data_IF_243596127305
#
_entry.id   IF_243596127305
#
_cell.length_a   1.000
_cell.length_b   1.000
_cell.length_c   1.000
_cell.angle_alpha   90.00
_cell.angle_beta   90.00
_cell.angle_gamma   90.00
#
_symmetry.space_group_name_H-M   'P 1'
#
loop_
_entity.id
_entity.type
_entity.pdbx_description
1 polymer ?
#
# COMPACT_ATOMS: atom_id res chain seq x y z
N UNK A 1 -10.61 15.92 9.14
CA UNK A 1 -11.74 16.53 8.47
C UNK A 1 -13.34 16.26 7.64
N UNK A 2 -14.47 16.59 7.25
CA UNK A 2 -15.15 16.65 6.18
C UNK A 2 -15.33 17.09 5.71
N UNK A 3 -15.02 16.60 4.81
CA UNK A 3 -15.07 17.51 3.41
C UNK A 3 -16.71 17.08 2.29
N UNK A 4 -17.49 18.40 2.58
CA UNK A 4 -18.72 17.99 1.74
C UNK A 4 -18.44 17.96 0.12
N UNK A 5 -19.42 17.57 -0.80
CA UNK A 5 -19.18 17.23 -2.35
C UNK A 5 -17.79 15.92 -2.19
N UNK A 6 -16.87 15.49 -1.27
CA UNK A 6 -16.32 14.68 -1.88
C UNK A 6 -16.57 13.29 -2.47
N UNK A 7 -16.10 12.94 -3.32
CA UNK A 7 -16.45 11.51 -3.80
C UNK A 7 -14.65 10.86 -4.07
N UNK A 8 -14.57 9.21 -3.23
CA UNK A 8 -13.47 8.60 -3.62
C UNK A 8 -13.20 8.38 -4.90
N UNK A 9 -12.18 8.43 -5.73
CA UNK A 9 -11.91 8.05 -6.86
C UNK A 9 -10.54 7.26 -6.45
N UNK A 10 -10.48 6.14 -7.86
CA UNK A 10 -9.15 5.60 -7.86
C UNK A 10 -8.77 5.24 -9.52
N UNK A 11 -7.24 5.45 -9.65
CA UNK A 11 -6.79 5.26 -11.10
C UNK A 11 -6.58 3.88 -11.24
N UNK A 12 -8.16 3.28 -11.07
CA UNK A 12 -8.49 1.80 -12.06
C UNK A 12 -8.99 2.42 -13.26
N UNK A 13 -8.76 1.91 -14.51
CA UNK A 13 -9.46 2.26 -15.76
C UNK A 13 -9.71 0.38 -16.27
N UNK A 14 -11.33 0.30 -16.62
CA UNK A 14 -11.79 -1.05 -16.56
C UNK A 14 -11.55 -0.67 -19.04
N UNK A 15 -11.10 -1.94 -19.08
CA UNK A 15 -11.21 -1.76 -20.25
C UNK A 15 -12.64 -2.52 -21.24
N UNK A 16 -12.60 -1.79 -22.34
CA UNK A 16 -13.98 -2.72 -22.92
C UNK A 16 -13.93 -4.13 -23.00
N UNK A 17 -15.15 -4.53 -23.09
CA UNK A 17 -15.05 -5.96 -23.54
C UNK A 17 -14.29 -6.67 -24.72
N UNK A 18 -13.37 -7.60 -24.49
CA UNK A 18 -12.64 -7.86 -25.70
C UNK A 18 -13.55 -9.37 -26.17
N UNK A 19 -13.79 -9.40 -27.34
CA UNK A 19 -14.31 -10.78 -27.93
C UNK A 19 -13.52 -11.82 -28.75
N UNK A 20 -13.56 -12.88 -28.05
CA UNK A 20 -12.44 -14.02 -28.81
C UNK A 20 -13.14 -14.98 -29.13
N UNK A 21 -12.58 -14.75 -30.26
CA UNK A 21 -12.83 -16.58 -31.29
C UNK A 21 -12.10 -17.78 -30.84
N UNK A 22 -12.41 -18.92 -30.61
CA UNK A 22 -11.28 -20.80 -30.76
C UNK A 22 -11.72 -20.85 -31.99
N UNK A 23 -10.72 -20.84 -32.45
CA UNK A 23 -10.22 -22.04 -33.68
C UNK A 23 -10.37 -23.72 -33.66
N UNK A 24 -9.74 -24.28 -32.35
CA UNK A 24 -9.11 -25.06 -32.11
C UNK A 24 -8.90 -25.14 -30.39
N UNK A 25 -9.87 -26.11 -29.62
CA UNK A 25 -9.07 -25.97 -28.38
C UNK A 25 -8.00 -27.49 -27.71
N UNK A 26 -7.36 -26.38 -27.15
CA UNK A 26 -6.05 -27.46 -26.71
C UNK A 26 -6.35 -27.49 -25.28
N UNK A 27 -5.64 -28.07 -24.59
CA UNK A 27 -5.16 -28.20 -22.99
C UNK A 27 -4.55 -26.94 -22.05
N UNK A 28 -4.97 -26.16 -21.54
CA UNK A 28 -4.20 -24.98 -21.47
C UNK A 28 -3.84 -24.31 -22.26
N UNK A 29 -5.39 -23.74 -23.26
CA UNK A 29 -5.24 -22.84 -23.50
C UNK A 29 -5.19 -21.56 -22.85
N UNK A 30 -4.45 -20.30 -23.43
CA UNK A 30 -4.01 -19.15 -23.04
C UNK A 30 -5.02 -17.91 -24.07
N UNK A 31 -5.04 -17.11 -23.48
CA UNK A 31 -5.34 -15.65 -23.88
C UNK A 31 -4.63 -14.08 -23.75
N UNK A 32 -3.56 -13.49 -24.21
CA UNK A 32 -3.32 -12.56 -23.95
C UNK A 32 -4.27 -11.32 -23.48
N UNK A 33 -3.81 -10.69 -22.90
CA UNK A 33 -4.60 -9.49 -22.17
C UNK A 33 -4.79 -8.28 -23.02
N UNK A 34 -3.49 -8.00 -23.78
CA UNK A 34 -3.12 -6.62 -24.11
C UNK A 34 -3.33 -5.78 -23.28
N UNK A 35 -3.61 -5.81 -22.17
CA UNK A 35 -3.09 -4.52 -20.72
C UNK A 35 -2.30 -4.87 -20.14
N UNK A 36 -1.59 -3.86 -19.83
CA UNK A 36 -0.56 -3.75 -18.68
C UNK A 36 -0.52 -3.74 -17.16
N UNK A 37 0.10 -3.95 -15.96
CA UNK A 37 -0.56 -4.25 -15.02
C UNK A 37 -1.79 -4.41 -14.45
N UNK A 38 -2.54 -5.08 -14.54
CA UNK A 38 -3.81 -6.03 -14.74
C UNK A 38 -3.65 -6.11 -13.18
N UNK A 39 -5.43 -5.69 -12.35
CA UNK A 39 -5.66 -5.75 -11.32
C UNK A 39 -6.46 -7.28 -11.26
N UNK A 40 -7.79 -7.18 -11.86
CA UNK A 40 -8.51 -8.62 -11.82
C UNK A 40 -8.79 -8.50 -13.43
N UNK A 41 -9.41 -9.98 -13.84
CA UNK A 41 -10.28 -9.29 -15.16
C UNK A 41 -11.34 -10.59 -14.80
N UNK A 42 -12.72 -9.97 -15.74
CA UNK A 42 -14.41 -10.47 -15.58
C UNK A 42 -14.45 -11.49 -16.83
N UNK A 43 -14.75 -12.61 -16.88
CA UNK A 43 -14.25 -13.66 -18.17
C UNK A 43 -15.61 -14.13 -18.23
N UNK A 44 -16.59 -14.02 -19.39
CA UNK A 44 -17.59 -14.34 -19.87
C UNK A 44 -17.42 -15.51 -20.90
N UNK A 45 -17.88 -16.57 -20.16
CA UNK A 45 -17.83 -17.86 -21.69
C UNK A 45 -19.50 -18.27 -22.44
N UNK A 46 -19.16 -18.64 -23.28
CA UNK A 46 -20.30 -18.43 -24.22
C UNK A 46 -20.82 -20.28 -24.33
N UNK A 47 -21.99 -20.44 -23.36
CA UNK A 47 -22.16 -21.55 -22.99
C UNK A 47 -23.20 -22.11 -24.14
N UNK A 48 -23.97 -21.60 -24.97
CA UNK A 48 -25.18 -21.70 -25.74
C UNK A 48 -24.76 -22.89 -26.21
N UNK A 49 -26.18 -23.79 -26.38
CA UNK A 49 -26.23 -24.55 -27.08
C UNK A 49 -26.14 -25.65 -26.02
N UNK A 50 -25.39 -26.05 -24.88
CA UNK A 50 -25.24 -26.24 -23.54
C UNK A 50 -26.58 -26.78 -22.77
N UNK A 51 -27.47 -25.96 -22.72
CA UNK A 51 -28.45 -26.21 -21.43
C UNK A 51 -29.57 -25.69 -22.49
N UNK A 52 -30.74 -26.20 -22.09
CA UNK A 52 -32.35 -26.10 -22.54
C UNK A 52 -32.63 -24.61 -22.19
N UNK A 53 -33.90 -23.72 -23.46
CA UNK A 53 -34.24 -22.64 -22.83
C UNK A 53 -34.56 -22.07 -21.39
N UNK A 54 -35.57 -22.91 -20.90
CA UNK A 54 -36.13 -23.48 -19.33
C UNK A 54 -34.88 -23.15 -18.63
N UNK A 55 -34.18 -24.19 -18.53
CA UNK A 55 -32.70 -23.94 -17.37
C UNK A 55 -31.61 -22.70 -18.17
N UNK A 56 -31.44 -21.70 -19.00
CA UNK A 56 -31.10 -20.85 -19.16
C UNK A 56 -32.00 -19.80 -18.64
N UNK A 57 -33.12 -19.85 -18.77
CA UNK A 57 -33.95 -18.62 -18.30
C UNK A 57 -33.45 -18.64 -16.47
N UNK A 58 -34.40 -19.68 -15.90
CA UNK A 58 -33.99 -20.28 -14.29
C UNK A 58 -32.59 -19.69 -14.00
N UNK A 59 -31.68 -20.39 -14.88
CA UNK A 59 -30.04 -19.86 -14.45
C UNK A 59 -29.74 -18.15 -14.30
N UNK A 60 -30.47 -17.24 -15.38
CA UNK A 60 -30.50 -15.91 -15.14
C UNK A 60 -31.28 -15.48 -14.08
N UNK A 61 -32.12 -16.20 -13.71
CA UNK A 61 -33.39 -15.23 -12.61
C UNK A 61 -32.55 -15.75 -11.31
N UNK A 62 -32.28 -17.27 -11.06
CA UNK A 62 -30.96 -17.39 -9.79
C UNK A 62 -29.43 -16.42 -9.68
N UNK A 63 -29.39 -16.47 -10.28
CA UNK A 63 -28.09 -15.51 -10.76
C UNK A 63 -27.53 -14.67 -11.36
N UNK A 64 -28.24 -13.47 -11.69
CA UNK A 64 -28.20 -12.20 -12.41
C UNK A 64 -27.34 -11.67 -12.52
N UNK A 65 -26.80 -11.59 -12.08
CA UNK A 65 -24.95 -10.89 -11.95
C UNK A 65 -23.66 -11.70 -12.63
N UNK A 66 -24.32 -13.36 -12.60
CA UNK A 66 -23.34 -13.93 -13.05
C UNK A 66 -23.80 -14.82 -14.38
N UNK A 67 -24.99 -14.53 -15.28
CA UNK A 67 -25.48 -14.65 -16.52
C UNK A 67 -25.84 -13.48 -17.38
N UNK A 68 -25.32 -13.72 -18.30
CA UNK A 68 -25.80 -12.77 -20.13
C UNK A 68 -26.43 -13.37 -20.96
N UNK A 69 -27.78 -13.26 -21.32
CA UNK A 69 -28.31 -13.21 -22.48
C UNK A 69 -28.58 -12.39 -23.78
N UNK A 70 -28.42 -12.66 -24.82
CA UNK A 70 -28.63 -12.14 -25.65
C UNK A 70 -29.79 -12.65 -26.51
N UNK A 71 -30.43 -11.89 -27.09
CA UNK A 71 -32.24 -12.07 -27.63
C UNK A 71 -31.72 -11.27 -29.45
N UNK A 72 -32.23 -11.77 -30.17
CA UNK A 72 -32.25 -11.86 -31.54
C UNK A 72 -34.08 -10.83 -31.84
N UNK A 73 -33.92 -9.98 -32.73
CA UNK A 73 -34.97 -9.38 -33.28
C UNK A 73 -36.63 -10.09 -33.07
N UNK A 74 -36.55 -11.47 -32.99
CA UNK A 74 -37.64 -12.32 -32.82
C UNK A 74 -37.63 -12.35 -30.94
N UNK A 75 -36.97 -12.27 -30.41
CA UNK A 75 -36.91 -12.58 -28.95
C UNK A 75 -36.53 -14.11 -28.74
N UNK A 76 -35.69 -14.76 -29.21
CA UNK A 76 -35.33 -15.89 -29.03
C UNK A 76 -33.85 -15.78 -28.72
N UNK A 77 -33.00 -16.75 -27.75
CA UNK A 77 -31.90 -16.59 -27.01
C UNK A 77 -31.05 -17.15 -28.41
N UNK A 78 -29.84 -15.89 -28.47
CA UNK A 78 -28.85 -16.33 -29.47
C UNK A 78 -28.10 -16.95 -28.90
N UNK A 79 -27.57 -15.82 -27.78
CA UNK A 79 -25.64 -16.36 -27.01
C UNK A 79 -25.90 -16.39 -25.30
N UNK A 80 -25.50 -17.17 -24.87
CA UNK A 80 -25.72 -17.19 -23.53
C UNK A 80 -24.06 -17.41 -22.99
N UNK A 81 -23.69 -16.54 -21.87
CA UNK A 81 -23.07 -16.02 -21.32
C UNK A 81 -23.02 -16.55 -19.97
N UNK A 82 -21.73 -17.27 -19.31
CA UNK A 82 -21.62 -17.72 -17.87
C UNK A 82 -20.73 -16.91 -17.71
N UNK A 83 -20.62 -16.14 -16.62
CA UNK A 83 -19.45 -15.48 -15.64
C UNK A 83 -18.38 -17.03 -15.04
N UNK A 84 -17.39 -16.80 -15.74
CA UNK A 84 -16.79 -17.70 -14.85
C UNK A 84 -15.64 -17.43 -13.91
N UNK A 85 -14.99 -17.95 -12.73
CA UNK A 85 -14.12 -17.84 -11.41
C UNK A 85 -12.64 -17.58 -11.91
N UNK A 86 -12.08 -16.32 -11.37
CA UNK A 86 -10.92 -16.67 -10.96
C UNK A 86 -10.26 -17.92 -9.95
N UNK A 87 -9.06 -18.37 -10.29
CA UNK A 87 -8.88 -18.88 -8.58
C UNK A 87 -7.05 -19.10 -9.02
N UNK A 88 -6.74 -19.17 -7.97
CA UNK A 88 -5.00 -19.67 -8.61
C UNK A 88 -4.41 -20.54 -8.77
N UNK A 89 -5.35 -22.05 -8.62
CA UNK A 89 -4.94 -23.43 -8.66
C UNK A 89 -6.05 -23.89 -9.72
N UNK A 90 -5.96 -24.49 -10.90
CA UNK A 90 -7.33 -25.30 -11.61
C UNK A 90 -7.41 -26.50 -11.04
N UNK A 91 -6.35 -27.18 -10.73
CA UNK A 91 -5.87 -28.22 -10.32
C UNK A 91 -7.21 -28.79 -9.29
N UNK A 92 -7.31 -27.76 -7.89
CA UNK A 92 -7.83 -27.55 -7.12
C UNK A 92 -9.05 -27.20 -6.87
N UNK A 93 -9.51 -26.65 -7.77
CA UNK A 93 -11.00 -26.11 -7.97
C UNK A 93 -12.09 -26.86 -8.01
N UNK A 94 -13.44 -26.56 -6.79
CA UNK A 94 -14.29 -27.56 -6.85
C UNK A 94 -15.40 -26.91 -7.76
N UNK A 95 -15.50 -26.04 -8.17
CA UNK A 95 -16.42 -25.32 -9.41
C UNK A 95 -15.78 -25.66 -10.97
N UNK A 96 -15.51 -26.17 -11.68
CA UNK A 96 -15.02 -26.57 -13.09
C UNK A 96 -14.87 -25.21 -14.10
N UNK A 97 -15.72 -24.21 -13.90
CA UNK A 97 -16.41 -22.76 -14.52
C UNK A 97 -15.32 -22.01 -13.62
N UNK A 98 -13.42 -22.06 -14.49
CA UNK A 98 -12.81 -21.67 -13.33
C UNK A 98 -11.53 -20.80 -15.07
N UNK A 99 -10.46 -19.89 -14.36
CA UNK A 99 -9.46 -19.58 -15.23
C UNK A 99 -8.44 -19.06 -13.86
N UNK A 100 -7.30 -19.27 -14.56
CA UNK A 100 -6.11 -18.25 -13.75
C UNK A 100 -6.00 -17.30 -14.94
N UNK A 101 -5.58 -15.96 -13.76
CA UNK A 101 -5.13 -14.85 -14.50
C UNK A 101 -3.54 -15.08 -13.82
N UNK A 102 -2.91 -15.14 -15.06
CA UNK A 102 -1.03 -14.94 -15.12
C UNK A 102 -0.74 -13.46 -15.36
N UNK A 103 -1.00 -12.88 -14.08
CA UNK A 103 -0.39 -11.61 -14.18
C UNK A 103 0.81 -11.09 -14.48
N UNK A 104 1.71 -11.69 -14.42
CA UNK A 104 3.30 -11.90 -14.90
C UNK A 104 3.09 -11.80 -16.70
N UNK A 105 2.51 -13.13 -17.40
CA UNK A 105 2.82 -13.34 -18.43
C UNK A 105 1.43 -12.08 -18.96
N UNK A 106 0.56 -11.20 -18.39
CA UNK A 106 -0.48 -10.96 -19.01
C UNK A 106 -1.59 -12.17 -19.66
N UNK A 107 -1.87 -12.94 -19.29
CA UNK A 107 -2.79 -14.07 -20.19
C UNK A 107 -3.71 -14.46 -19.11
N UNK A 108 -4.24 -15.18 -19.72
CA UNK A 108 -5.89 -15.89 -19.06
C UNK A 108 -5.38 -17.61 -19.36
N UNK A 109 -5.05 -17.97 -19.09
CA UNK A 109 -4.99 -19.51 -18.50
C UNK A 109 -6.65 -20.67 -17.76
N UNK A 110 -6.74 -21.42 -18.88
CA UNK A 110 -8.13 -22.39 -18.86
C UNK A 110 -7.45 -23.81 -18.51
N UNK A 111 -8.52 -24.22 -18.07
CA UNK A 111 -8.25 -25.72 -17.93
C UNK A 111 -7.92 -26.95 -18.55
N UNK A 112 -7.85 -28.11 -18.48
CA UNK A 112 -7.67 -29.24 -18.89
C UNK A 112 -8.44 -29.63 -19.99
N UNK A 113 -10.05 -29.43 -19.39
CA UNK A 113 -11.07 -29.97 -20.14
C UNK A 113 -11.48 -31.36 -19.38
N UNK A 114 -10.98 -31.30 -18.36
CA UNK A 114 -10.78 -33.21 -17.63
C UNK A 114 -11.18 -32.61 -16.01
N UNK A 115 -10.39 -31.97 -15.36
CA UNK A 115 -11.03 -31.43 -14.00
C UNK A 115 -11.81 -29.98 -14.22
N UNK A 116 -10.79 -28.77 -15.28
CA UNK A 116 -11.73 -27.85 -15.32
C UNK A 116 -12.51 -27.33 -16.66
N UNK A 117 -13.16 -26.70 -16.78
CA UNK A 117 -13.80 -26.62 -18.54
C UNK A 117 -12.58 -25.55 -19.24
N UNK A 118 -12.65 -25.98 -20.67
CA UNK A 118 -12.18 -25.16 -21.68
C UNK A 118 -13.41 -24.48 -22.15
N UNK A 119 -12.90 -23.43 -22.92
CA UNK A 119 -14.33 -22.48 -23.33
C UNK A 119 -14.11 -23.76 -24.90
N UNK A 120 -15.35 -23.83 -25.11
CA UNK A 120 -15.71 -24.34 -26.81
C UNK A 120 -15.07 -23.56 -28.02
N UNK A 121 -15.18 -23.97 -29.09
CA UNK A 121 -15.03 -23.98 -30.60
C UNK A 121 -16.66 -23.49 -30.54
N UNK A 122 -16.85 -22.30 -30.61
CA UNK A 122 -17.95 -21.90 -31.90
C UNK A 122 -17.76 -21.09 -32.94
N UNK A 123 -18.70 -21.15 -33.80
CA UNK A 123 -18.96 -20.01 -35.00
C UNK A 123 -19.47 -18.71 -34.12
N UNK A 124 -19.36 -18.33 -33.39
CA UNK A 124 -19.76 -17.07 -32.59
C UNK A 124 -18.51 -16.40 -32.09
N UNK A 125 -18.80 -15.81 -31.05
CA UNK A 125 -17.93 -15.29 -29.72
C UNK A 125 -17.86 -16.61 -28.93
N UNK A 126 -16.77 -17.13 -28.57
CA UNK A 126 -16.69 -18.03 -27.81
C UNK A 126 -16.32 -17.74 -26.26
N UNK A 127 -15.55 -16.43 -26.38
CA UNK A 127 -15.86 -16.00 -24.54
C UNK A 127 -15.41 -14.46 -25.12
N UNK A 128 -15.79 -13.35 -23.95
CA UNK A 128 -15.62 -12.05 -23.88
C UNK A 128 -14.68 -11.75 -22.15
N UNK A 129 -13.87 -11.51 -22.85
CA UNK A 129 -13.41 -10.54 -21.18
C UNK A 129 -13.04 -8.99 -21.48
N UNK A 130 -13.33 -8.50 -19.72
CA UNK A 130 -12.60 -7.22 -19.82
C UNK A 130 -11.75 -7.17 -18.41
N UNK A 131 -11.08 -6.24 -18.36
CA UNK A 131 -9.71 -6.63 -17.43
C UNK A 131 -9.81 -5.05 -16.60
N UNK A 132 -9.37 -4.64 -15.62
CA UNK A 132 -9.28 -3.25 -15.14
C UNK A 132 -7.86 -3.72 -14.81
N UNK A 133 -7.20 -2.77 -15.15
CA UNK A 133 -6.06 -2.22 -15.43
C UNK A 133 -5.51 -0.81 -14.26
N UNK A 134 -4.30 -0.39 -13.90
CA UNK A 134 -3.88 0.95 -13.08
C UNK A 134 -2.40 1.00 -13.16
N UNK A 135 -1.98 2.28 -13.48
CA UNK A 135 -1.16 3.04 -13.33
C UNK A 135 0.58 2.51 -12.67
N UNK A 136 0.03 1.42 -11.69
CA UNK A 136 0.58 1.55 -10.68
C UNK A 136 1.32 2.57 -9.80
N UNK A 137 2.64 2.67 -9.39
CA UNK A 137 2.87 3.93 -8.27
C UNK A 137 2.78 5.07 -9.37
N UNK A 138 2.72 5.44 -10.51
CA UNK A 138 2.76 6.46 -11.22
C UNK A 138 1.19 7.26 -11.22
N UNK A 139 0.12 6.28 -10.16
CA UNK A 139 -1.41 6.93 -10.15
C UNK A 139 -1.18 7.58 -8.60
N UNK A 140 -0.05 7.67 -8.34
CA UNK A 140 0.63 8.59 -6.89
C UNK A 140 1.01 9.75 -7.11
N UNK A 141 -0.78 10.53 -7.44
CA UNK A 141 -0.40 11.98 -8.01
C UNK A 141 -0.13 12.79 -6.78
N UNK A 142 0.09 13.89 -6.62
CA UNK A 142 0.05 15.38 -5.55
C UNK A 142 -0.64 15.97 -5.81
N UNK A 143 -1.04 16.48 -4.49
CA UNK A 143 -2.20 17.39 -4.17
C UNK A 143 -2.43 18.45 -5.57
N UNK A 144 -4.20 18.41 -5.57
CA UNK A 144 -4.00 19.25 -7.01
C UNK A 144 -3.87 19.16 -8.25
N UNK A 145 -3.10 17.66 -8.21
CA UNK A 145 -3.25 17.38 -9.54
C UNK A 145 -4.45 16.70 -11.01
N UNK A 146 -5.28 16.57 -9.94
CA UNK A 146 -6.85 15.93 -10.66
C UNK A 146 -7.72 17.38 -10.57
N UNK A 147 -7.96 18.27 -11.62
CA UNK A 147 -8.08 19.46 -11.82
C UNK A 147 -9.55 19.54 -13.02
N UNK A 148 -9.51 18.08 -13.52
CA UNK A 148 -10.60 17.86 -14.85
C UNK A 148 -11.08 16.58 -14.46
N UNK A 149 -12.59 16.85 -15.07
CA UNK A 149 -13.20 16.01 -15.60
C UNK A 149 -13.06 15.28 -16.75
N UNK A 150 -13.06 13.83 -17.00
CA UNK A 150 -13.45 13.67 -18.45
C UNK A 150 -14.75 14.36 -19.53
N UNK A 151 -15.72 14.29 -18.40
CA UNK A 151 -16.95 14.76 -19.52
C UNK A 151 -17.49 16.40 -18.13
N UNK A 152 -17.88 16.90 -19.19
CA UNK A 152 -18.27 18.74 -18.45
C UNK A 152 -19.32 18.06 -17.64
N UNK A 153 -19.90 18.39 -16.05
CA UNK A 153 -20.81 18.17 -15.12
C UNK A 153 -21.17 19.10 -15.22
N UNK A 154 -22.67 19.59 -15.07
CA UNK A 154 -23.30 20.62 -14.81
C UNK A 154 -23.44 20.83 -13.37
N UNK A 155 -23.08 22.17 -13.19
CA UNK A 155 -23.40 22.53 -11.60
C UNK A 155 -22.06 22.84 -11.00
N UNK A 156 -20.97 21.90 -11.84
CA UNK A 156 -19.76 21.71 -11.10
C UNK A 156 -18.56 23.11 -11.43
N UNK A 157 -18.00 23.85 -10.81
CA UNK A 157 -17.18 25.08 -10.76
C UNK A 157 -15.78 24.77 -10.79
N UNK A 158 -14.98 23.64 -10.11
CA UNK A 158 -14.17 23.08 -10.40
C UNK A 158 -13.94 21.81 -9.34
N UNK A 159 -12.95 21.02 -9.93
CA UNK A 159 -12.33 19.73 -9.30
C UNK A 159 -10.83 20.06 -9.35
N UNK A 160 -10.83 19.37 -7.75
CA UNK A 160 -9.20 19.04 -7.03
C UNK A 160 -9.78 17.53 -5.64
N UNK A 161 -8.02 17.31 -5.50
CA UNK A 161 -8.07 16.94 -4.68
C UNK A 161 -6.88 17.19 -3.77
N UNK A 162 -7.62 17.45 -2.35
CA UNK A 162 -6.96 17.68 -1.41
C UNK A 162 -6.35 17.45 -0.83
N UNK A 163 -6.09 16.01 -0.84
CA UNK A 163 -5.17 15.01 -0.28
C UNK A 163 -4.01 14.53 -1.41
N UNK A 164 -2.83 14.19 -1.01
CA UNK A 164 -2.34 13.25 -2.31
C UNK A 164 -2.99 11.81 -2.48
N UNK A 165 -2.69 11.43 -3.29
CA UNK A 165 -3.19 9.85 -4.00
C UNK A 165 -1.95 8.74 -3.52
N UNK A 166 -2.45 7.95 -3.18
CA UNK A 166 -1.69 6.85 -2.52
C UNK A 166 -2.11 5.53 -2.74
N UNK A 167 -1.93 4.49 -2.23
CA UNK A 167 -1.57 3.07 -2.84
C UNK A 167 -1.48 2.27 -3.54
N UNK A 168 -1.19 3.19 -4.72
CA UNK A 168 -0.69 2.60 -5.76
C UNK A 168 1.10 2.29 -5.79
N UNK A 169 1.13 0.68 -6.37
CA UNK A 169 2.43 0.22 -6.14
C UNK A 169 2.84 -0.61 -8.25
N UNK A 170 3.38 -0.49 -8.09
CA UNK A 170 4.21 -1.78 -9.03
C UNK A 170 4.44 -3.15 -8.82
N UNK A 171 4.40 -3.81 -9.97
CA UNK A 171 4.35 -5.19 -9.77
C UNK A 171 5.86 -5.61 -8.69
N UNK A 172 5.56 -6.50 -8.29
CA UNK A 172 6.73 -7.03 -7.11
C UNK A 172 7.59 -7.48 -8.35
N UNK A 173 9.19 -7.22 -7.71
CA UNK A 173 10.49 -7.57 -8.25
C UNK A 173 10.31 -9.21 -8.36
N UNK A 174 11.08 -9.78 -8.89
CA UNK A 174 11.62 -11.19 -9.12
C UNK A 174 11.95 -11.98 -7.32
N UNK A 175 12.82 -10.73 -7.55
CA UNK A 175 13.71 -10.62 -5.82
C UNK A 175 13.15 -10.67 -4.67
N UNK A 176 12.42 -10.20 -4.55
CA UNK A 176 11.14 -9.50 -3.58
C UNK A 176 10.22 -10.94 -3.47
N UNK A 177 9.63 -11.25 -4.56
CA UNK A 177 8.84 -12.38 -4.78
C UNK A 177 9.81 -13.73 -3.95
N UNK A 178 10.80 -13.98 -4.51
CA UNK A 178 11.67 -14.88 -3.88
C UNK A 178 12.06 -15.33 -2.59
N UNK A 179 12.45 -13.88 -1.88
CA UNK A 179 12.71 -13.84 -0.77
C UNK A 179 11.23 -13.82 0.54
N UNK A 180 10.26 -13.46 -0.49
CA UNK A 180 8.47 -13.57 0.21
C UNK A 180 8.34 -14.97 0.17
N UNK A 181 8.39 -15.60 -0.72
CA UNK A 181 8.20 -17.05 -0.53
C UNK A 181 9.06 -17.81 -0.23
N UNK A 182 10.40 -17.56 -0.12
CA UNK A 182 10.98 -18.46 1.35
C UNK A 182 10.46 -18.19 2.31
N UNK A 183 10.44 -17.09 2.59
CA UNK A 183 9.55 -16.73 4.36
C UNK A 183 8.31 -17.48 4.34
N UNK A 184 7.12 -17.23 3.77
CA UNK A 184 6.14 -18.16 3.46
C UNK A 184 6.12 -19.72 4.11
N UNK A 185 7.12 -19.94 3.07
CA UNK A 185 7.13 -21.80 3.12
C UNK A 185 7.61 -21.92 4.33
N UNK A 186 8.67 -21.08 4.77
CA UNK A 186 9.13 -21.21 6.23
C UNK A 186 8.23 -21.16 7.00
N UNK A 187 7.63 -20.41 7.44
CA UNK A 187 6.98 -20.20 8.29
C UNK A 187 5.25 -21.04 8.06
N UNK A 188 4.65 -21.60 6.92
CA UNK A 188 3.55 -22.32 6.40
C UNK A 188 2.62 -20.76 6.63
N UNK A 189 2.84 -19.85 6.08
CA UNK A 189 1.66 -18.58 6.01
C UNK A 189 0.70 -18.51 7.71
N UNK A 190 2.00 -19.09 8.57
CA UNK A 190 1.57 -18.27 10.30
C UNK A 190 2.18 -17.51 10.68
N UNK A 191 1.47 -16.47 11.53
CA UNK A 191 2.29 -15.45 12.47
C UNK A 191 2.37 -16.55 13.71
N UNK A 192 3.35 -16.54 14.09
CA UNK A 192 3.81 -17.09 15.11
C UNK A 192 4.69 -16.42 16.10
N UNK A 193 5.76 -15.77 15.09
CA UNK A 193 6.87 -15.00 15.95
C UNK A 193 6.94 -13.47 15.91
N UNK A 194 8.11 -12.83 16.36
CA UNK A 194 7.73 -10.91 15.72
C UNK A 194 8.36 -11.20 14.52
N UNK A 195 8.86 -11.74 14.30
CA UNK A 195 9.86 -11.78 12.98
C UNK A 195 8.97 -11.91 11.66
N UNK A 196 7.57 -12.83 11.87
CA UNK A 196 6.38 -13.32 10.80
C UNK A 196 5.71 -12.17 10.82
N UNK A 197 5.44 -11.44 12.24
CA UNK A 197 4.30 -10.44 12.10
C UNK A 197 5.24 -9.26 11.47
N UNK A 198 6.25 -8.85 12.06
CA UNK A 198 7.14 -7.86 10.82
C UNK A 198 6.96 -8.10 9.59
N UNK A 199 7.16 -8.86 9.18
CA UNK A 199 7.45 -9.54 7.55
C UNK A 199 5.66 -9.34 6.74
N UNK A 200 4.86 -9.96 7.51
CA UNK A 200 2.98 -9.59 7.12
C UNK A 200 3.24 -8.62 6.99
N UNK A 201 3.24 -7.40 8.35
CA UNK A 201 2.83 -6.09 7.76
C UNK A 201 3.34 -5.21 6.62
N UNK A 202 5.04 -5.71 6.74
CA UNK A 202 5.73 -4.72 5.34
C UNK A 202 5.15 -5.15 4.34
N UNK A 203 4.73 -6.47 4.54
CA UNK A 203 4.27 -6.94 2.50
C UNK A 203 2.83 -6.65 2.57
N UNK A 204 1.99 -6.35 3.48
CA UNK A 204 0.25 -5.49 3.20
C UNK A 204 0.37 -4.60 2.64
N UNK A 205 1.45 -3.35 3.07
CA UNK A 205 1.32 -2.29 2.12
C UNK A 205 2.51 -1.89 1.87
N UNK A 206 3.09 -1.38 0.75
CA UNK A 206 3.84 -0.41 0.14
C UNK A 206 4.52 1.12 0.85
N UNK A 207 3.39 1.53 1.29
CA UNK A 207 2.79 2.38 2.34
C UNK A 207 4.00 2.91 4.05
N UNK A 208 4.01 1.35 4.51
CA UNK A 208 4.76 1.47 5.37
C UNK A 208 6.47 1.19 5.47
N UNK A 209 7.35 2.04 6.21
CA UNK A 209 8.78 2.04 5.87
C UNK A 209 8.69 0.87 7.26
N UNK A 210 8.51 1.09 8.10
CA UNK A 210 9.00 0.43 9.20
C UNK A 210 7.91 -0.53 10.30
N UNK A 211 8.34 -1.41 11.31
CA UNK A 211 7.71 -1.93 11.98
C UNK A 211 8.11 -2.02 13.34
N UNK A 212 8.02 -1.99 14.06
CA UNK A 212 8.17 -2.38 15.70
C UNK A 212 6.96 -3.43 16.23
N UNK A 213 7.58 -4.26 16.75
CA UNK A 213 6.52 -5.22 17.52
C UNK A 213 6.94 -5.25 19.28
N UNK A 214 6.69 -4.82 20.00
CA UNK A 214 6.71 -4.77 21.22
C UNK A 214 5.66 -5.37 21.80
N UNK A 215 6.25 -6.29 23.11
CA UNK A 215 5.39 -7.50 23.64
C UNK A 215 5.34 -7.40 25.06
N UNK A 216 4.00 -7.51 26.02
CA UNK A 216 3.99 -6.64 27.10
C UNK A 216 3.97 -5.38 27.73
N UNK A 217 3.88 -4.43 26.65
CA UNK A 217 3.97 -2.97 26.79
C UNK A 217 2.92 -2.48 26.15
N UNK A 218 1.84 -1.63 26.67
CA UNK A 218 0.93 -0.80 26.25
C UNK A 218 1.63 0.42 25.24
N UNK A 219 1.09 1.35 24.67
CA UNK A 219 1.69 2.90 24.09
C UNK A 219 1.60 4.00 25.50
N UNK A 220 0.85 3.47 26.55
CA UNK A 220 0.46 4.43 27.61
C UNK A 220 1.45 4.29 28.68
N UNK A 221 2.65 2.83 28.55
CA UNK A 221 3.38 2.44 29.26
C UNK A 221 2.97 1.58 30.09
N UNK A 222 1.75 0.90 30.03
CA UNK A 222 1.31 -0.17 31.19
C UNK A 222 2.10 -1.74 30.34
N UNK A 223 2.37 -2.19 31.66
CA UNK A 223 2.98 -3.68 31.63
C UNK A 223 1.56 -4.75 31.25
N UNK A 224 1.29 -5.19 30.47
CA UNK A 224 0.39 -6.15 29.91
C UNK A 224 1.04 -6.90 29.38
N UNK A 225 1.66 -8.63 29.87
CA UNK A 225 2.42 -9.34 29.47
C UNK A 225 0.92 -10.07 28.11
N UNK A 226 -0.05 -9.35 28.10
CA UNK A 226 -0.79 -10.50 27.16
C UNK A 226 -1.11 -9.58 25.49
N UNK A 227 -0.62 -8.65 25.80
CA UNK A 227 -0.69 -7.17 24.97
C UNK A 227 0.43 -7.22 23.97
N UNK A 228 -0.12 -7.36 22.37
CA UNK A 228 1.28 -6.94 21.51
C UNK A 228 0.67 -5.88 20.50
N UNK A 229 2.00 -5.14 20.43
CA UNK A 229 1.50 -3.70 20.09
C UNK A 229 2.41 -3.54 18.87
N UNK A 230 1.93 -3.03 17.59
CA UNK A 230 2.62 -2.86 16.39
C UNK A 230 2.76 -1.41 16.53
N UNK A 231 4.40 -1.12 16.12
CA UNK A 231 4.25 0.61 15.76
C UNK A 231 4.55 0.39 14.35
N UNK A 232 4.18 1.08 13.74
CA UNK A 232 4.45 1.44 12.15
C UNK A 232 4.54 2.71 12.04
N UNK A 233 5.38 2.80 11.10
CA UNK A 233 6.29 4.13 10.63
C UNK A 233 5.55 4.44 9.14
N UNK A 234 4.64 5.08 8.58
CA UNK A 234 4.41 5.42 7.43
C UNK A 234 5.53 5.94 6.90
N UNK A 235 5.75 5.77 5.63
CA UNK A 235 6.37 7.12 4.48
C UNK A 235 6.26 7.97 4.27
N UNK A 236 5.02 8.61 4.23
CA UNK A 236 4.41 9.48 4.35
C UNK A 236 3.81 10.36 5.46
N UNK A 237 4.48 10.36 6.69
CA UNK A 237 4.53 10.14 8.14
C UNK A 237 3.71 11.86 8.23
N UNK A 238 4.43 12.68 7.17
CA UNK A 238 4.60 13.99 7.15
C UNK A 238 3.48 15.09 7.11
N UNK A 239 2.18 13.97 6.32
CA UNK A 239 1.03 14.36 6.05
C UNK A 239 -0.20 13.94 6.84
N UNK A 240 0.33 13.27 7.98
CA UNK A 240 -0.56 13.32 9.33
C UNK A 240 -1.45 11.63 9.26
N UNK A 241 -1.83 10.96 10.15
CA UNK A 241 -2.45 10.15 10.56
C UNK A 241 -3.47 9.50 9.39
N UNK A 242 -3.70 10.10 8.22
CA UNK A 242 -4.81 9.67 7.38
C UNK A 242 -4.36 8.23 7.02
N UNK A 243 -3.24 8.50 5.86
CA UNK A 243 -2.70 6.86 5.45
C UNK A 243 -2.61 5.66 6.43
N UNK A 244 -2.54 6.34 7.63
CA UNK A 244 -2.33 5.18 8.56
C UNK A 244 -3.91 4.94 9.43
N UNK A 245 -4.72 5.24 9.34
CA UNK A 245 -5.72 5.21 10.02
C UNK A 245 -6.93 4.52 8.75
N UNK A 246 -6.45 4.19 7.84
CA UNK A 246 -7.07 3.66 6.28
C UNK A 246 -6.71 2.52 6.12
N UNK A 247 -5.64 1.66 6.72
CA UNK A 247 -4.83 0.72 6.80
C UNK A 247 -5.21 -0.35 8.26
N UNK A 248 -5.46 0.36 9.14
CA UNK A 248 -5.17 -0.49 10.38
C UNK A 248 -6.47 -1.41 9.68
N UNK A 249 -7.34 -1.03 9.79
CA UNK A 249 -8.67 -1.78 9.62
C UNK A 249 -8.31 -3.52 9.11
N UNK A 250 -8.09 -3.00 7.65
CA UNK A 250 -7.68 -4.32 6.62
C UNK A 250 -6.62 -5.22 7.09
N UNK A 251 -5.67 -4.45 8.01
CA UNK A 251 -4.21 -5.01 8.44
C UNK A 251 -4.60 -5.68 9.56
N UNK A 252 -5.31 -5.37 10.60
CA UNK A 252 -6.04 -6.05 11.70
C UNK A 252 -6.54 -7.77 11.24
N UNK A 253 -7.65 -7.31 10.86
CA UNK A 253 -8.32 -8.37 10.12
C UNK A 253 -6.99 -9.84 9.51
N UNK A 254 -6.24 -9.19 8.47
CA UNK A 254 -5.20 -9.93 8.00
C UNK A 254 -4.53 -10.55 8.86
N UNK A 255 -3.68 -9.97 10.15
CA UNK A 255 -2.93 -10.40 11.07
C UNK A 255 -3.73 -11.45 11.91
N UNK A 256 -5.09 -11.32 12.34
CA UNK A 256 -6.03 -11.66 12.75
C UNK A 256 -6.11 -12.93 12.49
N UNK A 257 -6.06 -13.38 11.02
CA UNK A 257 -6.63 -14.24 10.14
C UNK A 257 -5.79 -15.99 10.10
N UNK A 258 -4.48 -15.33 10.29
CA UNK A 258 -2.94 -15.90 9.91
C UNK A 258 -2.84 -16.10 11.59
N UNK A 259 -2.64 -15.39 12.55
CA UNK A 259 -2.41 -15.62 14.02
C UNK A 259 -3.23 -16.86 14.96
N UNK A 260 -2.47 -17.32 15.22
CA UNK A 260 -3.02 -18.39 16.59
C UNK A 260 -4.41 -17.83 17.61
N UNK A 261 -5.29 -19.01 17.25
CA UNK A 261 -6.68 -18.93 17.90
C UNK A 261 -6.65 -17.72 19.27
N UNK A 262 -5.35 -18.40 19.56
CA UNK A 262 -5.65 -17.63 21.53
C UNK A 262 -5.32 -16.25 21.28
N UNK A 263 -4.78 -15.89 19.98
CA UNK A 263 -4.54 -14.13 20.24
C UNK A 263 -5.85 -13.99 19.94
N UNK A 264 -6.48 -12.75 21.23
CA UNK A 264 -7.49 -12.23 21.15
C UNK A 264 -7.58 -10.49 20.52
N UNK A 265 -8.62 -9.88 19.49
CA UNK A 265 -8.34 -8.84 18.86
C UNK A 265 -7.77 -7.44 19.61
N UNK A 266 -8.76 -7.89 21.03
CA UNK A 266 -8.49 -7.15 21.99
C UNK A 266 -6.73 -6.74 22.66
N UNK A 267 -6.65 -7.61 22.30
CA UNK A 267 -4.48 -7.84 22.92
C UNK A 267 -3.61 -7.47 21.71
N UNK A 268 -4.34 -6.95 20.61
CA UNK A 268 -3.47 -6.92 18.95
C UNK A 268 -3.85 -5.08 19.51
N UNK A 269 -2.98 -3.99 19.34
CA UNK A 269 -2.49 -3.06 19.30
C UNK A 269 -2.17 -2.46 18.11
N UNK A 270 -2.67 -1.63 17.29
CA UNK A 270 -1.60 -1.34 16.31
C UNK A 270 -1.73 0.56 16.35
N UNK A 271 -0.48 1.14 16.49
CA UNK A 271 -0.22 1.87 16.70
C UNK A 271 0.73 3.42 15.72
N UNK A 272 0.68 4.22 15.83
CA UNK A 272 1.67 5.45 15.45
C UNK A 272 3.13 5.33 16.67
N UNK A 273 4.17 5.65 15.95
CA UNK A 273 5.44 6.13 16.75
C UNK A 273 4.57 7.53 17.56
N UNK A 274 5.58 7.30 18.83
CA UNK A 274 5.47 9.33 19.26
C UNK A 274 6.74 10.02 18.76
N UNK A 275 6.54 10.74 17.57
CA UNK A 275 7.08 11.68 16.97
C UNK A 275 8.28 12.50 17.82
N UNK A 276 9.54 12.79 18.43
CA UNK A 276 9.77 13.50 19.02
C UNK A 276 10.33 14.50 17.82
N UNK A 277 9.95 15.79 17.85
CA UNK A 277 10.05 16.73 17.27
C UNK A 277 11.34 17.07 17.56
N UNK A 278 12.65 17.30 16.88
CA UNK A 278 13.55 17.74 17.43
C UNK A 278 14.24 18.87 16.87
N UNK A 279 14.19 20.83 17.46
CA UNK A 279 14.20 21.11 16.93
C UNK A 279 16.02 22.06 17.54
N UNK A 280 16.64 22.34 16.66
CA UNK A 280 18.04 22.73 16.87
C UNK A 280 18.39 24.02 16.30
N UNK A 281 18.59 24.56 17.34
CA UNK A 281 19.24 26.44 17.29
C UNK A 281 21.00 26.19 17.33
N UNK A 282 21.51 27.05 16.58
CA UNK A 282 22.97 26.78 16.43
C UNK A 282 23.51 28.21 16.24
N UNK A 283 24.81 28.65 16.48
CA UNK A 283 25.22 29.61 16.50
C UNK A 283 26.41 29.54 15.53
N UNK A 284 26.90 29.91 14.42
CA UNK A 284 28.05 29.26 13.92
C UNK A 284 28.51 30.71 13.42
N UNK A 285 30.09 30.83 13.30
CA UNK A 285 30.93 31.60 13.43
C UNK A 285 31.47 30.90 11.44
N UNK A 286 31.20 31.94 10.31
CA UNK A 286 31.75 31.69 9.46
C UNK A 286 32.55 32.60 8.36
N UNK A 287 33.82 31.84 7.37
CA UNK A 287 35.00 31.95 7.28
C UNK A 287 34.91 33.56 6.24
N UNK A 288 33.69 33.12 5.06
CA UNK A 288 33.40 34.18 4.53
C UNK A 288 31.92 34.75 4.46
N UNK A 289 31.38 36.29 4.32
CA UNK A 289 29.99 36.48 4.83
C UNK A 289 29.42 35.89 3.51
N UNK A 290 30.30 36.14 2.24
CA UNK A 290 28.89 36.17 1.12
C UNK A 290 28.77 34.36 0.99
N UNK A 291 28.84 33.49 1.98
CA UNK A 291 28.58 32.18 2.01
C UNK A 291 27.56 32.42 3.16
N UNK A 292 27.10 33.08 3.71
CA UNK A 292 26.67 32.77 4.91
C UNK A 292 25.05 32.28 4.73
N UNK A 293 24.56 32.97 3.30
CA UNK A 293 23.10 32.22 2.99
C UNK A 293 23.14 30.69 2.89
N UNK A 294 23.94 30.61 1.53
CA UNK A 294 23.89 28.95 1.40
C UNK A 294 24.67 27.93 2.64
N UNK A 295 25.17 28.34 3.41
CA UNK A 295 26.26 27.41 4.33
C UNK A 295 24.47 27.25 5.78
N UNK A 296 23.61 28.42 5.79
CA UNK A 296 22.33 28.39 5.85
C UNK A 296 21.22 27.13 6.01
N UNK A 297 21.26 27.49 4.75
CA UNK A 297 20.49 26.26 3.85
C UNK A 297 20.99 24.66 3.84
N UNK A 298 22.26 24.86 3.64
CA UNK A 298 23.01 23.39 3.68
C UNK A 298 22.93 23.21 5.34
N UNK A 299 23.07 23.86 6.34
CA UNK A 299 22.87 23.41 7.73
C UNK A 299 21.63 22.84 7.85
N UNK A 300 20.77 23.73 7.43
CA UNK A 300 19.36 22.81 7.57
C UNK A 300 18.82 21.53 6.81
N UNK A 301 19.71 22.02 5.63
CA UNK A 301 18.94 20.63 4.69
C UNK A 301 19.43 19.28 5.39
N UNK A 302 20.86 19.46 5.59
CA UNK A 302 21.40 18.38 6.63
C UNK A 302 21.24 17.91 7.96
N UNK A 303 20.40 19.05 8.91
CA UNK A 303 19.74 18.53 9.86
C UNK A 303 18.33 18.06 9.20
N UNK A 304 17.79 18.42 8.37
CA UNK A 304 16.55 17.68 8.45
C UNK A 304 16.01 16.11 7.45
N UNK A 305 17.31 16.23 6.65
CA UNK A 305 18.10 14.61 5.83
C UNK A 305 18.22 13.72 7.61
N UNK A 306 19.42 14.26 8.26
CA UNK A 306 19.61 13.62 9.53
C UNK A 306 18.63 13.27 10.05
N UNK A 307 17.41 13.75 10.74
CA UNK A 307 16.37 13.68 11.29
C UNK A 307 14.74 13.55 10.91
N UNK A 308 15.35 12.91 9.22
CA UNK A 308 14.56 11.65 9.08
C UNK A 308 14.28 10.87 9.03
N UNK A 309 13.08 10.12 10.16
CA UNK A 309 12.76 8.75 10.12
C UNK A 309 12.71 7.74 9.31
N UNK A 310 11.94 7.92 8.15
CA UNK A 310 11.93 7.24 7.00
C UNK A 310 13.58 6.81 6.14
N UNK A 311 13.53 5.29 5.62
CA UNK A 311 14.64 4.79 5.31
C UNK A 311 15.43 3.86 5.83
N UNK A 312 15.00 3.87 6.94
CA UNK A 312 16.05 2.91 8.23
C UNK A 312 16.34 1.70 7.61
N UNK A 313 15.54 0.85 6.61
CA UNK A 313 16.01 -0.66 6.04
C UNK A 313 16.79 -0.23 4.62
N UNK A 314 17.54 0.97 4.10
CA UNK A 314 18.41 1.57 3.14
C UNK A 314 19.82 2.29 4.53
N UNK A 315 19.58 1.94 5.36
CA UNK A 315 20.96 3.01 6.22
C UNK A 315 20.58 4.34 6.47
N UNK A 316 19.57 4.98 6.07
CA UNK A 316 19.30 6.57 6.50
C UNK A 316 18.16 7.02 7.10
N UNK A 317 17.11 6.30 7.46
CA UNK A 317 16.14 6.55 8.64
C UNK A 317 17.25 6.09 9.66
N UNK A 318 15.94 6.43 10.77
CA UNK A 318 15.47 5.75 12.45
C UNK A 318 15.26 4.75 12.87
N UNK A 319 15.70 4.21 13.11
CA UNK A 319 15.11 2.75 13.85
C UNK A 319 13.66 3.31 15.10
N UNK A 320 13.13 2.56 15.03
CA UNK A 320 11.72 3.02 16.21
C UNK A 320 11.95 2.30 17.13
N UNK A 321 11.97 3.41 18.45
CA UNK A 321 12.43 3.20 19.98
C UNK A 321 14.05 3.62 19.44
N UNK A 322 14.81 4.64 19.09
CA UNK A 322 15.85 5.24 18.90
C UNK A 322 15.99 6.57 19.11
N UNK A 323 16.76 7.29 19.70
CA UNK A 323 16.58 9.29 19.34
C UNK A 323 18.15 9.28 19.26
N UNK A 324 18.47 10.30 18.43
CA UNK A 324 19.61 10.93 18.07
C UNK A 324 20.88 11.39 19.83
N UNK A 325 22.03 11.57 19.88
CA UNK A 325 22.16 12.22 20.90
C UNK A 325 23.21 13.66 20.51
N UNK A 326 22.90 14.19 21.58
CA UNK A 326 23.44 15.69 20.74
C UNK A 326 24.47 15.47 20.20
N UNK A 327 25.85 14.79 20.81
CA UNK A 327 26.67 14.61 19.75
C UNK A 327 27.04 14.08 18.52
N UNK A 328 26.09 13.53 18.08
CA UNK A 328 25.56 13.07 16.94
C UNK A 328 25.51 13.79 16.08
N UNK A 329 24.09 14.73 16.45
CA UNK A 329 23.71 16.00 15.77
C UNK A 329 25.07 16.65 16.04
N UNK A 330 25.78 17.40 16.61
CA UNK A 330 26.91 18.45 16.00
C UNK A 330 27.90 17.79 15.40
N UNK A 331 27.97 16.13 15.32
CA UNK A 331 29.21 15.68 14.30
C UNK A 331 28.67 15.67 13.01
N UNK A 332 27.47 16.04 12.63
CA UNK A 332 26.63 15.81 11.41
C UNK A 332 26.84 17.58 10.75
N UNK A 333 26.83 18.40 11.71
CA UNK A 333 26.92 19.67 11.89
C UNK A 333 28.94 19.89 11.48
N UNK A 334 29.47 19.39 11.56
CA UNK A 334 31.14 19.58 11.53
C UNK A 334 31.15 19.25 10.23
N UNK A 335 30.74 18.60 8.96
CA UNK A 335 30.52 18.57 7.95
C UNK A 335 31.31 19.74 7.29
N UNK A 336 30.74 20.98 8.10
CA UNK A 336 31.50 22.06 7.22
C UNK A 336 32.49 22.68 7.88
N UNK A 337 33.21 21.92 8.38
CA UNK A 337 34.31 22.61 9.17
C UNK A 337 34.97 24.15 8.55
N UNK A 338 35.54 23.16 7.16
CA UNK A 338 36.28 24.28 6.24
C UNK A 338 35.56 25.91 5.86
N UNK A 339 34.65 25.59 6.35
CA UNK A 339 33.80 27.08 6.07
C UNK A 339 32.93 27.64 6.91
N UNK A 340 32.45 27.00 8.11
CA UNK A 340 31.72 27.59 9.20
C UNK A 340 32.23 26.45 10.47
N UNK A 341 32.30 26.98 11.30
CA UNK A 341 32.84 26.57 12.54
C UNK A 341 31.38 27.05 14.06
N UNK A 342 30.97 25.82 14.57
CA UNK A 342 29.48 25.76 15.66
C UNK A 342 30.04 26.38 16.87
N UNK A 343 29.74 27.51 17.52
CA UNK A 343 30.44 27.98 18.81
C UNK A 343 29.29 27.81 20.26
N UNK A 344 27.64 27.26 19.49
CA UNK A 344 27.01 27.38 20.66
C UNK A 344 25.71 26.54 20.08
N UNK A 345 25.55 25.49 20.48
CA UNK A 345 24.28 25.00 20.12
C UNK A 345 23.46 24.62 21.20
N UNK A 346 21.93 24.77 21.04
CA UNK A 346 20.74 24.57 21.71
C UNK A 346 19.17 23.49 21.35
N UNK A 347 19.68 22.49 21.44
CA UNK A 347 18.81 21.19 21.01
C UNK A 347 17.50 21.32 22.34
N UNK A 348 16.29 21.33 21.66
CA UNK A 348 15.14 20.69 22.53
C UNK A 348 14.20 20.15 21.62
N UNK A 349 13.86 19.07 22.09
CA UNK A 349 13.20 18.08 21.90
C UNK A 349 11.08 18.19 22.23
N UNK A 350 10.17 18.35 21.48
CA UNK A 350 9.06 18.36 21.45
C UNK A 350 8.43 16.92 21.55
N UNK A 351 7.12 16.59 22.07
CA UNK A 351 6.49 15.13 21.64
C UNK A 351 5.44 15.49 22.58
N UNK A 352 4.43 14.53 21.91
CA UNK A 352 3.26 14.59 22.76
C UNK A 352 2.79 13.12 22.83
N UNK A 353 2.69 12.88 24.41
CA UNK A 353 2.43 11.60 24.12
C UNK A 353 0.71 11.32 25.29
N UNK A 354 0.32 9.97 25.70
CA UNK A 354 -1.02 10.16 26.57
C UNK A 354 -1.16 11.25 27.75
N UNK A 355 -0.05 11.89 28.29
CA UNK A 355 0.03 12.61 29.59
C UNK A 355 -0.30 14.07 28.84
N UNK A 356 0.35 14.38 27.71
CA UNK A 356 0.04 15.56 26.70
C UNK A 356 1.54 15.78 26.22
N UNK A 357 1.54 17.32 25.69
CA UNK A 357 2.61 17.95 25.33
C UNK A 357 3.71 17.79 26.16
N UNK A 358 5.26 17.97 25.56
CA UNK A 358 6.57 17.98 26.46
C UNK A 358 7.66 18.69 25.45
N UNK A 359 8.25 19.42 26.12
CA UNK A 359 9.07 20.47 26.09
C UNK A 359 10.31 20.12 26.73
N UNK A 360 11.26 19.34 25.82
CA UNK A 360 12.63 18.73 27.19
C UNK A 360 13.83 19.16 26.39
N UNK A 361 15.29 19.54 27.17
CA UNK A 361 16.41 19.27 26.23
C UNK A 361 16.40 18.33 26.42
N UNK A 362 17.26 17.88 25.20
CA UNK A 362 17.25 16.55 23.92
C UNK A 362 18.36 15.35 25.25
N UNK A 363 18.94 16.46 25.92
CA UNK A 363 20.01 15.28 27.11
C UNK A 363 19.40 14.78 27.90
N UNK A 364 18.24 15.01 28.34
CA UNK A 364 17.15 15.13 29.69
C UNK A 364 16.46 13.97 28.86
N UNK A 365 16.31 13.89 27.74
CA UNK A 365 15.12 13.20 27.20
C UNK A 365 15.35 11.27 27.07
N UNK A 366 14.42 10.64 27.88
CA UNK A 366 14.64 9.05 27.74
C UNK A 366 14.26 8.21 26.73
N UNK A 367 14.70 7.77 25.91
CA UNK A 367 14.00 6.90 24.78
C UNK A 367 13.14 6.29 25.15
N UNK A 368 11.99 5.86 24.82
CA UNK A 368 11.27 4.64 24.89
C UNK A 368 10.78 4.18 23.38
N UNK A 369 10.60 2.98 23.83
CA UNK A 369 10.32 1.92 22.61
C UNK A 369 9.13 2.35 21.32
N UNK A 370 8.39 3.26 21.79
CA UNK A 370 7.82 3.89 20.69
C UNK A 370 8.30 5.55 20.15
N UNK A 371 8.89 6.02 20.81
CA UNK A 371 9.81 7.13 19.97
C UNK A 371 10.51 6.88 18.71
N UNK A 372 10.41 7.97 18.05
CA UNK A 372 11.09 7.92 16.70
C UNK A 372 11.48 9.81 16.61
N UNK A 373 12.59 10.26 16.03
CA UNK A 373 13.39 11.16 15.81
C UNK A 373 12.42 12.01 14.41
N UNK A 374 11.73 13.28 14.53
CA UNK A 374 11.31 14.12 13.45
C UNK A 374 12.15 15.27 13.54
N UNK A 375 12.51 15.76 12.60
CA UNK A 375 13.02 17.21 11.80
C UNK A 375 12.16 18.31 12.43
N UNK A 376 12.24 18.89 13.50
CA UNK A 376 11.34 20.29 14.00
C UNK A 376 11.78 21.48 13.27
N UNK A 377 11.85 22.94 14.11
CA UNK A 377 12.33 24.05 13.29
C UNK A 377 13.79 24.23 13.74
N UNK A 378 14.45 24.50 12.64
CA UNK A 378 16.15 24.98 12.53
C UNK A 378 16.42 25.96 12.60
N UNK A 379 16.91 26.46 13.45
CA UNK A 379 17.38 28.42 13.49
C UNK A 379 18.84 28.29 13.37
N UNK A 380 19.43 28.89 12.74
CA UNK A 380 20.97 29.13 11.76
C UNK A 380 21.24 30.37 12.09
N UNK A 381 21.85 31.05 13.37
CA UNK A 381 22.21 32.09 13.40
C UNK A 381 23.72 32.30 13.52
N UNK A 382 24.00 33.14 12.35
CA UNK A 382 25.91 34.16 12.11
C UNK A 382 26.11 34.55 12.53
N UNK A 383 27.10 34.16 13.35
CA UNK A 383 28.19 34.90 14.15
C UNK A 383 29.31 35.65 13.48
N UNK A 384 29.79 36.63 13.74
CA UNK A 384 30.81 37.47 13.21
C UNK A 384 32.13 37.43 13.96
#
# INVERSE_FOLDING_TARGET
>A
DVAMNAVSVSNIETCEEVPVYIDEVTPGIRFALGAENVLDATVWVNESGKYSRDTMLRMAEENPDDVKIEYDAQGQITTFFVKWKETDRLETSEDPRVYVLDRLANELVFGDGVHTYIPRVLDDVALRFSVRCCSGQAGNVGVGAISEAASMLDYIGSITNPVKAYGGSNIETLENALERGASILSSRNRLVSAADFKRAILSYSDSIDQVSVISGLTIDGHEDLSQITFVLLMKDFREGSFAFHRIIGGLKDELLSHSELTLVPDKLSIVEPIYVDISVSVWVEVVSMDDSFEIQGLLRECLEDYLNPVGYGTGKGWKIGTLPKKPQILMRLDVLKSRAIVKKSVIVAKYCDFEGEHEVDLTQLKPNAFMVPRSGEHNVHIIY
#
